data_IF_052573858334
#
_entry.id   IF_052573858334
#
_cell.length_a   1.000
_cell.length_b   1.000
_cell.length_c   1.000
_cell.angle_alpha   90.00
_cell.angle_beta   90.00
_cell.angle_gamma   90.00
#
_symmetry.space_group_name_H-M   'P 1'
#
loop_
_entity.id
_entity.type
_entity.pdbx_description
1 polymer ?
#
# COMPACT_ATOMS: atom_id res chain seq x y z
N UNK A 1 6.13 -7.88 -5.38
CA UNK A 1 6.37 -6.87 -4.70
C UNK A 1 7.24 -5.83 -4.76
N UNK A 2 7.15 -5.30 -4.17
CA UNK A 2 8.40 -3.96 -4.90
C UNK A 2 10.14 -4.11 -4.12
N UNK A 3 9.14 -4.75 -2.99
CA UNK A 3 10.83 -4.57 -1.56
C UNK A 3 11.71 -6.07 -1.63
N UNK A 4 12.18 -5.61 -2.87
CA UNK A 4 13.21 -6.59 -3.51
C UNK A 4 14.54 -6.22 -3.42
N UNK A 5 16.06 -6.65 -3.75
CA UNK A 5 17.18 -6.07 -3.67
C UNK A 5 17.89 -5.87 -4.88
N UNK A 6 17.74 -5.10 -6.02
CA UNK A 6 16.95 -3.54 -5.70
C UNK A 6 15.98 -3.08 -5.53
N UNK A 7 15.63 -2.31 -5.02
CA UNK A 7 13.71 -2.19 -5.05
C UNK A 7 13.01 -1.47 -6.58
N UNK A 8 12.13 -1.67 -6.96
CA UNK A 8 11.26 -2.14 -8.43
C UNK A 8 10.85 -0.24 -7.92
N UNK A 9 11.55 0.45 -8.41
CA UNK A 9 11.57 2.21 -8.00
C UNK A 9 11.69 2.94 -9.07
N UNK A 10 12.16 2.23 -10.29
CA UNK A 10 12.89 2.82 -11.76
C UNK A 10 12.41 1.86 -12.59
N UNK A 11 12.14 2.01 -14.04
CA UNK A 11 12.08 1.67 -14.75
C UNK A 11 13.26 0.23 -15.89
N UNK A 12 14.61 0.75 -15.01
CA UNK A 12 15.67 -0.21 -15.43
C UNK A 12 15.44 -1.75 -14.92
N UNK A 13 15.06 -1.53 -13.12
CA UNK A 13 14.79 -2.71 -12.52
C UNK A 13 13.71 -3.36 -13.34
N UNK A 14 12.52 -2.76 -13.84
CA UNK A 14 11.49 -3.56 -14.66
C UNK A 14 11.93 -4.12 -15.64
N UNK A 15 12.40 -3.15 -16.21
CA UNK A 15 12.78 -3.66 -17.97
C UNK A 15 13.41 -5.10 -17.18
N UNK A 16 15.09 -5.02 -16.30
CA UNK A 16 15.35 -6.56 -15.60
C UNK A 16 14.68 -7.50 -15.46
N UNK A 17 13.78 -7.23 -14.36
CA UNK A 17 12.63 -8.35 -14.39
C UNK A 17 12.39 -9.12 -15.21
N UNK A 18 11.40 -8.38 -15.98
CA UNK A 18 10.79 -8.64 -17.24
C UNK A 18 11.49 -9.41 -18.14
N UNK A 19 12.48 -9.24 -18.61
CA UNK A 19 13.82 -9.71 -19.45
C UNK A 19 13.69 -10.91 -18.57
N UNK A 20 14.34 -11.05 -17.28
CA UNK A 20 14.54 -12.30 -16.56
C UNK A 20 13.59 -13.21 -16.17
N UNK A 21 11.87 -13.03 -15.98
CA UNK A 21 11.09 -13.52 -16.16
C UNK A 21 10.46 -14.32 -17.38
N UNK A 22 10.75 -13.64 -18.52
CA UNK A 22 10.57 -14.13 -19.80
C UNK A 22 11.85 -15.00 -20.15
N UNK A 23 13.02 -14.88 -19.76
CA UNK A 23 14.06 -16.02 -20.27
C UNK A 23 14.08 -17.53 -19.09
N UNK A 24 13.50 -16.78 -17.81
CA UNK A 24 14.31 -17.91 -17.01
C UNK A 24 12.77 -18.73 -16.30
N UNK A 25 11.89 -17.89 -16.60
CA UNK A 25 10.67 -18.25 -16.04
C UNK A 25 9.42 -19.39 -16.41
N UNK A 26 8.98 -20.13 -15.94
CA UNK A 26 7.99 -21.40 -16.54
C UNK A 26 5.89 -20.79 -16.26
N UNK A 27 6.75 -19.14 -15.43
CA UNK A 27 5.23 -18.41 -15.35
C UNK A 27 5.28 -17.17 -16.05
N UNK A 28 4.07 -16.96 -16.30
CA UNK A 28 3.73 -15.47 -16.56
C UNK A 28 4.14 -14.09 -14.87
N UNK A 29 5.02 -13.15 -15.13
CA UNK A 29 5.27 -12.49 -14.31
C UNK A 29 4.71 -11.31 -14.68
N UNK A 30 3.64 -11.06 -13.26
CA UNK A 30 3.84 -9.45 -13.12
C UNK A 30 4.01 -8.53 -12.21
N UNK A 31 4.96 -7.53 -12.45
CA UNK A 31 5.53 -6.56 -11.27
C UNK A 31 4.80 -6.02 -10.73
N UNK A 32 4.75 -5.55 -9.58
CA UNK A 32 4.48 -4.05 -8.95
C UNK A 32 5.78 -3.06 -8.39
N UNK A 33 5.78 -1.92 -8.91
CA UNK A 33 6.26 -1.00 -8.39
C UNK A 33 6.52 -0.46 -7.12
N UNK A 34 7.19 0.17 -6.55
CA UNK A 34 6.93 1.14 -5.13
C UNK A 34 6.08 2.69 -5.38
N UNK A 35 5.43 3.02 -4.78
CA UNK A 35 4.77 4.15 -4.04
C UNK A 35 5.60 5.47 -4.13
N UNK A 36 6.70 5.07 -3.68
CA UNK A 36 7.91 6.22 -3.27
C UNK A 36 9.16 4.96 -3.59
N UNK A 37 9.89 6.37 -3.75
CA UNK A 37 11.38 6.04 -4.08
C UNK A 37 12.78 5.35 -2.52
N UNK A 38 13.04 4.32 -3.05
CA UNK A 38 13.57 3.54 -1.69
C UNK A 38 12.69 3.14 -0.98
N UNK A 39 11.60 3.03 -0.86
CA UNK A 39 10.18 2.63 0.10
C UNK A 39 10.25 3.78 1.10
N UNK A 40 10.90 4.47 1.07
CA UNK A 40 11.12 5.75 2.43
C UNK A 40 9.86 6.64 2.87
N UNK A 41 9.04 6.77 1.59
CA UNK A 41 7.90 7.70 2.14
C UNK A 41 8.16 8.84 1.75
N UNK A 42 8.77 9.15 1.57
CA UNK A 42 9.24 10.51 1.13
C UNK A 42 8.81 11.31 -0.35
N UNK A 43 9.40 10.47 -1.24
CA UNK A 43 9.29 10.91 -2.77
C UNK A 43 8.58 9.23 -3.56
N UNK A 44 7.78 10.45 -4.22
CA UNK A 44 6.84 9.30 -5.42
C UNK A 44 7.70 8.82 -6.60
N UNK A 45 7.48 7.77 -6.73
CA UNK A 45 7.97 7.03 -7.92
C UNK A 45 7.89 7.52 -9.30
N UNK A 46 8.20 7.67 -10.14
CA UNK A 46 7.85 7.61 -11.65
C UNK A 46 6.72 7.10 -11.99
N UNK A 47 5.31 7.37 -11.34
CA UNK A 47 4.02 6.32 -11.68
C UNK A 47 3.92 5.96 -13.42
N UNK A 48 3.88 7.28 -13.95
CA UNK A 48 3.69 7.43 -15.87
C UNK A 48 4.86 6.17 -16.80
N UNK A 49 5.84 6.48 -16.12
CA UNK A 49 6.96 5.87 -16.80
C UNK A 49 7.12 4.05 -16.48
N UNK A 50 7.06 4.09 -15.44
CA UNK A 50 6.59 2.47 -15.18
C UNK A 50 5.40 1.88 -15.31
N UNK A 51 4.43 2.88 -15.30
CA UNK A 51 3.05 2.00 -16.11
C UNK A 51 3.54 1.65 -17.48
N UNK A 52 4.01 2.50 -17.75
CA UNK A 52 4.15 1.96 -19.18
C UNK A 52 5.17 1.19 -19.95
N UNK A 53 6.08 0.18 -18.90
CA UNK A 53 7.01 -0.87 -18.52
C UNK A 53 5.87 -2.27 -18.15
N UNK A 54 4.60 -1.60 -17.86
CA UNK A 54 3.66 -2.74 -17.81
C UNK A 54 3.45 -3.36 -16.42
N UNK A 55 3.90 -2.39 -15.27
CA UNK A 55 3.49 -2.38 -13.84
C UNK A 55 2.31 -2.10 -13.73
N UNK A 56 1.70 -3.48 -12.70
CA UNK A 56 0.07 -3.29 -12.56
C UNK A 56 -0.61 -3.06 -11.30
N UNK A 57 0.31 -2.41 -10.54
CA UNK A 57 0.09 -1.84 -9.31
C UNK A 57 1.15 -0.90 -8.73
N UNK A 58 1.06 -0.37 -7.66
CA UNK A 58 1.94 0.34 -7.00
C UNK A 58 1.61 0.38 -5.22
N UNK A 59 2.76 -0.59 -4.55
CA UNK A 59 2.85 -0.48 -3.58
C UNK A 59 4.04 -0.53 -2.51
N UNK A 60 4.56 0.30 -1.28
CA UNK A 60 5.43 0.20 -0.34
C UNK A 60 5.27 -1.05 0.29
N UNK A 61 4.82 -2.14 -0.27
CA UNK A 61 4.86 -3.44 0.73
C UNK A 61 4.44 -3.52 2.34
N UNK A 62 5.12 -3.79 2.90
CA UNK A 62 4.41 -3.85 4.44
C UNK A 62 4.72 -2.39 5.43
N UNK A 63 5.01 -1.44 4.14
CA UNK A 63 5.04 -0.19 4.79
C UNK A 63 4.15 1.39 4.45
N UNK A 64 3.42 1.70 5.38
CA UNK A 64 2.57 2.47 5.21
C UNK A 64 2.94 4.10 4.67
N UNK A 65 2.45 4.74 3.78
CA UNK A 65 2.51 6.76 2.93
C UNK A 65 1.91 6.82 4.53
N UNK A 66 2.58 7.41 5.57
CA UNK A 66 2.42 8.01 6.65
C UNK A 66 2.09 9.37 6.22
N UNK A 67 2.77 10.52 5.25
CA UNK A 67 2.42 11.57 5.16
C UNK A 67 1.08 12.22 3.98
N UNK A 68 -0.03 12.51 4.65
CA UNK A 68 -1.03 12.76 3.71
C UNK A 68 -1.49 13.36 2.58
N UNK A 69 0.06 14.55 2.49
CA UNK A 69 0.05 15.07 1.10
C UNK A 69 0.12 14.23 0.13
N UNK A 70 1.47 13.41 0.70
CA UNK A 70 1.82 12.76 -0.51
C UNK A 70 1.10 11.91 -0.79
N UNK A 71 0.08 10.81 -0.03
CA UNK A 71 -1.02 10.16 -0.26
C UNK A 71 -1.64 10.32 -1.20
N UNK A 72 -2.17 11.94 -1.48
CA UNK A 72 -2.95 12.91 -1.69
C UNK A 72 -2.94 12.31 -3.24
N UNK A 73 -1.15 13.49 -3.29
CA UNK A 73 -0.13 13.11 -4.62
C UNK A 73 -1.15 11.83 -5.53
N UNK A 74 -0.05 10.92 -4.37
CA UNK A 74 -0.20 9.43 -5.26
C UNK A 74 -1.48 9.28 -5.89
N UNK A 75 -3.11 9.21 -4.70
CA UNK A 75 -3.83 8.52 -5.22
C UNK A 75 -4.51 9.60 -6.74
N UNK A 76 -3.97 11.04 -6.57
CA UNK A 76 -4.21 11.86 -7.75
C UNK A 76 -3.61 11.46 -8.92
N UNK A 77 -2.48 10.97 -8.98
CA UNK A 77 -1.69 10.83 -10.13
C UNK A 77 -1.98 9.47 -10.40
N UNK A 78 -2.51 8.32 -9.60
CA UNK A 78 -3.00 6.93 -9.87
C UNK A 78 -4.33 7.03 -10.86
N UNK A 79 -5.48 8.09 -10.01
CA UNK A 79 -6.63 8.17 -10.99
C UNK A 79 -5.60 8.81 -12.34
N UNK A 80 -5.32 9.73 -12.51
CA UNK A 80 -4.96 10.19 -13.68
C UNK A 80 -4.53 9.14 -15.00
N UNK A 81 -4.01 8.20 -14.53
CA UNK A 81 -3.12 7.02 -15.35
C UNK A 81 -4.17 5.74 -14.94
N UNK A 82 -5.07 5.62 -14.42
CA UNK A 82 -5.83 4.53 -13.94
C UNK A 82 -5.36 3.40 -13.72
N UNK A 83 -3.83 3.77 -12.55
CA UNK A 83 -3.60 2.92 -11.86
C UNK A 83 -3.89 2.46 -10.24
N UNK A 84 -3.48 1.19 -10.42
CA UNK A 84 -3.50 0.42 -8.85
C UNK A 84 -2.91 1.07 -7.47
N UNK A 85 -3.53 1.53 -6.72
CA UNK A 85 -2.69 1.91 -5.49
C UNK A 85 -3.21 0.80 -4.21
N UNK A 86 -1.80 -0.21 -4.08
CA UNK A 86 -2.16 -0.56 -2.68
C UNK A 86 -1.20 -0.63 -1.27
N UNK A 87 -1.89 -0.46 -0.46
CA UNK A 87 -1.44 -0.02 0.58
C UNK A 87 -1.45 -1.15 1.99
N UNK A 88 -0.68 -1.43 2.96
CA UNK A 88 -0.64 -1.74 3.85
C UNK A 88 -0.97 -0.39 4.85
N UNK A 89 -1.85 -0.63 5.47
CA UNK A 89 -2.69 0.45 6.72
C UNK A 89 -2.63 0.87 7.69
N UNK A 90 -1.26 1.54 8.37
CA UNK A 90 -0.89 1.09 9.82
C UNK A 90 0.17 2.15 10.04
N UNK A 91 -0.41 3.23 11.44
CA UNK A 91 0.22 4.14 11.48
C UNK A 91 1.13 3.47 12.60
N UNK A 92 2.77 4.08 12.21
CA UNK A 92 3.54 3.33 12.92
C UNK A 92 4.14 3.89 14.32
N UNK A 93 3.51 5.12 14.97
CA UNK A 93 3.18 5.81 15.86
C UNK A 93 2.40 5.41 16.94
N UNK A 94 1.00 4.98 16.59
CA UNK A 94 0.08 4.19 17.36
C UNK A 94 0.79 2.65 17.42
N UNK A 95 1.14 1.88 16.66
CA UNK A 95 2.00 0.41 16.54
C UNK A 95 3.02 -0.04 17.72
N UNK A 96 3.80 1.35 17.89
CA UNK A 96 4.73 1.62 18.80
C UNK A 96 5.50 0.14 18.97
N UNK A 97 5.79 -0.67 17.59
CA UNK A 97 6.52 -2.32 17.76
C UNK A 97 5.86 -3.22 18.31
N UNK A 98 4.46 -3.13 18.31
CA UNK A 98 3.59 -3.58 18.85
C UNK A 98 4.02 -5.16 17.72
N UNK A 99 3.66 -6.18 18.30
CA UNK A 99 3.48 -7.87 17.77
C UNK A 99 2.09 -8.56 17.61
N UNK A 100 1.53 -8.20 18.29
CA UNK A 100 -0.04 -8.82 18.14
C UNK A 100 -0.93 -7.55 18.33
N UNK A 101 -2.54 -8.10 18.00
CA UNK A 101 -3.41 -6.81 18.28
C UNK A 101 -3.39 -6.81 19.75
N UNK A 102 -3.63 -5.58 20.03
CA UNK A 102 -4.22 -5.46 21.63
C UNK A 102 -5.42 -5.98 21.95
N UNK A 103 -5.55 -7.03 22.94
CA UNK A 103 -6.54 -7.57 23.55
C UNK A 103 -6.01 -8.52 24.54
N UNK A 104 -7.33 -9.72 24.83
CA UNK A 104 -6.65 -10.02 26.17
C UNK A 104 -5.69 -10.98 25.50
N UNK A 105 -5.73 -11.35 25.17
CA UNK A 105 -4.54 -12.03 24.07
C UNK A 105 -3.08 -11.33 24.44
N UNK A 106 -3.08 -10.63 24.24
CA UNK A 106 -1.92 -9.84 23.95
C UNK A 106 -1.37 -9.68 25.46
N UNK A 107 -2.02 -9.11 26.35
CA UNK A 107 -1.84 -9.23 28.09
C UNK A 107 -1.95 -10.28 28.65
N UNK A 108 -2.28 -12.03 28.05
CA UNK A 108 -1.85 -12.76 28.39
C UNK A 108 -0.62 -13.10 28.56
N UNK A 109 -0.25 -13.46 27.02
CA UNK A 109 1.03 -13.67 26.56
C UNK A 109 2.54 -12.70 27.22
N UNK A 110 1.60 -11.32 27.80
CA UNK A 110 2.82 -10.57 28.22
C UNK A 110 3.89 -9.26 27.08
N UNK A 111 2.47 -9.76 25.77
CA UNK A 111 3.16 -9.01 24.34
C UNK A 111 2.51 -7.80 24.05
N UNK A 112 3.46 -6.84 23.42
CA UNK A 112 2.99 -4.94 23.71
C UNK A 112 2.05 -5.66 22.18
N UNK A 113 0.74 -4.81 22.70
CA UNK A 113 -0.38 -5.20 21.47
C UNK A 113 -0.38 -3.77 20.38
N UNK A 114 -0.81 -4.05 19.74
CA UNK A 114 -1.27 -2.77 18.52
C UNK A 114 -2.51 -2.28 18.61
N UNK A 115 -2.96 -1.31 18.36
CA UNK A 115 -4.17 -0.75 18.98
C UNK A 115 -4.86 -0.69 17.51
N UNK A 116 -6.39 -1.21 17.40
CA UNK A 116 -7.10 -0.94 16.13
C UNK A 116 -7.30 0.39 15.64
N UNK A 117 -6.52 1.15 16.66
CA UNK A 117 -6.71 2.81 15.67
C UNK A 117 -5.84 2.80 14.41
N UNK A 118 -5.01 2.23 14.96
CA UNK A 118 -3.50 1.96 14.09
C UNK A 118 -3.68 1.69 12.78
N UNK A 119 -4.52 1.01 12.29
CA UNK A 119 -5.10 0.24 11.13
C UNK A 119 -6.53 1.27 10.38
N UNK A 120 -7.35 1.55 11.57
CA UNK A 120 -8.46 2.35 11.05
C UNK A 120 -7.80 3.73 10.66
N UNK A 121 -7.38 4.61 11.63
CA UNK A 121 -6.93 6.27 11.21
C UNK A 121 -6.38 6.04 9.70
N UNK A 122 -5.52 5.19 9.60
CA UNK A 122 -4.96 5.02 7.88
C UNK A 122 -5.74 4.90 6.97
N UNK A 123 -6.81 3.91 7.33
CA UNK A 123 -7.98 3.11 6.50
C UNK A 123 -8.86 4.56 6.10
N UNK A 124 -9.24 5.15 7.18
CA UNK A 124 -10.22 6.54 7.21
C UNK A 124 -9.88 7.48 6.48
N UNK A 125 -8.15 7.87 6.80
CA UNK A 125 -7.69 9.08 5.73
C UNK A 125 -7.74 8.58 4.17
N UNK A 126 -7.35 7.45 3.93
CA UNK A 126 -7.49 7.23 2.62
C UNK A 126 -8.41 6.75 1.97
N UNK A 127 -9.72 6.68 2.72
CA UNK A 127 -11.03 6.53 2.02
C UNK A 127 -11.72 8.00 2.04
N UNK A 128 -11.42 8.78 2.99
CA UNK A 128 -11.67 10.72 3.13
C UNK A 128 -11.34 11.38 1.46
N UNK A 129 -9.47 10.94 1.11
CA UNK A 129 -8.97 10.47 -0.02
C UNK A 129 -9.14 10.38 -1.28
N UNK A 130 -9.97 8.98 -1.31
CA UNK A 130 -10.89 8.81 -2.16
C UNK A 130 -11.43 9.44 -2.77
N UNK A 131 -12.67 10.37 -2.15
CA UNK A 131 -13.77 11.16 -2.35
C UNK A 131 -13.42 11.98 -3.22
N UNK A 132 -12.17 12.53 -3.24
CA UNK A 132 -11.86 13.71 -3.90
C UNK A 132 -11.18 12.97 -5.39
N UNK A 133 -10.57 11.88 -5.37
CA UNK A 133 -9.74 11.40 -6.52
C UNK A 133 -10.19 9.95 -7.06
N UNK A 134 -11.27 9.13 -6.67
CA UNK A 134 -11.70 8.01 -6.85
C UNK A 134 -11.00 6.73 -7.88
N UNK A 135 -9.70 7.09 -7.34
CA UNK A 135 -8.63 6.11 -7.80
C UNK A 135 -8.76 4.30 -7.50
N UNK A 136 -8.12 3.49 -8.31
CA UNK A 136 -8.41 2.07 -7.92
C UNK A 136 -7.50 1.97 -6.81
N UNK A 137 -7.98 1.84 -5.61
CA UNK A 137 -6.83 1.33 -4.34
C UNK A 137 -7.66 0.18 -3.37
N UNK A 138 -6.62 -0.64 -3.08
CA UNK A 138 -6.99 -2.10 -2.48
C UNK A 138 -5.79 -1.95 -1.19
N UNK A 139 -7.15 -2.15 -0.27
CA UNK A 139 -6.42 -2.00 1.30
C UNK A 139 -5.64 -3.42 1.45
N UNK A 140 -4.57 -3.54 1.70
CA UNK A 140 -4.02 -4.94 2.34
C UNK A 140 -4.21 -5.29 3.52
N UNK A 141 -3.66 -6.88 4.06
CA UNK A 141 -3.67 -7.14 5.15
C UNK A 141 -4.72 -6.48 6.39
N UNK A 142 -5.85 -6.60 6.12
CA UNK A 142 -6.70 -5.75 7.08
C UNK A 142 -7.06 -6.99 8.31
N UNK A 143 -7.09 -6.43 9.49
CA UNK A 143 -6.94 -7.42 10.90
C UNK A 143 -7.66 -6.68 11.99
N UNK A 144 -8.51 -5.65 11.69
CA UNK A 144 -9.33 -4.96 12.55
C UNK A 144 -10.48 -5.04 12.06
N UNK A 145 -11.61 -6.59 13.00
CA UNK A 145 -13.13 -5.45 12.87
C UNK A 145 -13.58 -4.24 12.28
N UNK A 146 -12.89 -3.00 13.18
CA UNK A 146 -13.64 -1.68 12.70
C UNK A 146 -12.66 -1.14 11.67
N UNK A 147 -11.92 -1.63 11.25
CA UNK A 147 -11.88 -1.21 9.96
C UNK A 147 -12.63 -2.29 8.48
N UNK A 148 -12.73 -2.86 8.99
CA UNK A 148 -14.34 -4.24 8.08
C UNK A 148 -15.40 -3.19 8.13
N UNK A 149 -16.14 -3.10 9.36
CA UNK A 149 -16.93 -1.73 8.94
C UNK A 149 -16.93 -0.89 8.36
N UNK A 150 -15.96 -0.15 8.41
CA UNK A 150 -15.39 1.39 7.55
C UNK A 150 -15.37 1.28 5.82
N UNK A 151 -15.05 0.34 5.73
CA UNK A 151 -14.36 -0.20 4.22
C UNK A 151 -16.28 -0.94 3.48
N UNK A 152 -17.17 -1.40 4.06
CA UNK A 152 -18.60 -1.74 4.42
C UNK A 152 -19.16 -0.74 3.96
N UNK A 153 -19.38 0.37 4.95
CA UNK A 153 -19.76 1.49 4.99
C UNK A 153 -19.72 2.16 3.61
N UNK A 154 -18.14 2.38 2.99
CA UNK A 154 -17.64 2.83 1.88
C UNK A 154 -18.38 2.22 0.83
N UNK A 155 -18.26 0.85 1.16
CA UNK A 155 -18.80 0.35 -0.56
C UNK A 155 -20.16 0.70 -0.71
N UNK A 156 -21.36 0.81 0.34
CA UNK A 156 -22.29 0.91 0.19
C UNK A 156 -23.02 2.36 -0.16
N UNK A 157 -22.09 2.95 -0.33
CA UNK A 157 -22.46 4.46 -0.12
C UNK A 157 -21.79 4.58 -1.78
N UNK A 158 -21.29 3.65 -2.59
CA UNK A 158 -20.85 3.63 -3.58
C UNK A 158 -22.04 3.11 -4.58
N UNK A 159 -22.73 2.21 -4.23
CA UNK A 159 -23.93 1.70 -5.12
C UNK A 159 -25.03 2.30 -4.57
#
# INVERSE_FOLDING_TARGET
MPNTSPIIDNVSIVDFLKRRGRDKSKINIYPTASLTKNLEGKNMTEFGLLQKKGIIGFTDGIKTIQNSRLMSRIMRSAFDLGSLVMQHAEDIDLAENGTVNDGIISTKLGLQGITELAEKIIIERDLSLLEDFNCRYHISQISSAKSIELIKKRKNDIN
#
